data_IF_998375322655
#
_entry.id   IF_998375322655
#
_cell.length_a   1.000
_cell.length_b   1.000
_cell.length_c   1.000
_cell.angle_alpha   90.00
_cell.angle_beta   90.00
_cell.angle_gamma   90.00
#
_symmetry.space_group_name_H-M   'P 1'
#
loop_
_entity.id
_entity.type
_entity.pdbx_description
1 polymer ?
#
# COMPACT_ATOMS: atom_id res chain seq x y z
N UNK A 1 -8.59 -10.29 2.63
CA UNK A 1 -7.95 -8.83 2.43
C UNK A 1 -9.31 -7.78 3.57
N UNK A 2 -8.75 -6.89 4.27
CA UNK A 2 -9.90 -6.39 5.24
C UNK A 2 -8.90 -5.00 5.54
N UNK A 3 -9.47 -4.21 6.75
CA UNK A 3 -8.75 -2.88 7.03
C UNK A 3 -7.59 -3.00 8.07
N UNK A 4 -6.54 -2.81 7.76
CA UNK A 4 -5.28 -2.69 8.65
C UNK A 4 -5.71 -2.44 9.96
N UNK A 5 -6.27 -3.12 10.54
CA UNK A 5 -6.93 -3.17 12.39
C UNK A 5 -6.70 -3.99 12.94
N UNK A 6 -6.18 -3.72 13.89
CA UNK A 6 -5.72 -4.72 15.19
C UNK A 6 -6.58 -5.87 15.42
N UNK A 7 -7.98 -4.89 15.99
CA UNK A 7 -9.04 -5.79 16.41
C UNK A 7 -9.48 -6.63 15.49
N UNK A 8 -9.42 -6.31 13.67
CA UNK A 8 -10.26 -7.05 12.81
C UNK A 8 -8.90 -8.40 12.93
N UNK A 9 -7.39 -8.11 12.40
CA UNK A 9 -6.58 -9.02 12.84
C UNK A 9 -6.31 -10.19 13.76
N UNK A 10 -6.70 -9.57 15.09
CA UNK A 10 -6.99 -10.46 15.87
C UNK A 10 -8.27 -11.11 16.51
N UNK A 11 -9.14 -10.73 16.12
CA UNK A 11 -10.65 -11.72 15.68
C UNK A 11 -10.40 -12.26 14.73
N UNK A 12 -9.82 -12.25 13.48
CA UNK A 12 -9.76 -13.62 12.89
C UNK A 12 -8.82 -14.25 12.85
N UNK A 13 -7.42 -14.06 13.80
CA UNK A 13 -6.55 -15.07 13.75
C UNK A 13 -7.13 -16.13 15.31
N UNK A 14 -7.70 -15.38 16.28
CA UNK A 14 -8.59 -15.98 17.20
C UNK A 14 -9.59 -16.86 16.84
N UNK A 15 -10.49 -17.13 15.94
CA UNK A 15 -11.32 -17.61 15.30
C UNK A 15 -10.94 -18.41 14.28
N UNK A 16 -9.68 -18.34 13.26
CA UNK A 16 -9.48 -18.94 11.96
C UNK A 16 -8.41 -19.40 11.67
N UNK A 17 -7.45 -18.57 12.44
CA UNK A 17 -5.93 -18.62 12.78
C UNK A 17 -5.84 -20.41 13.67
N UNK A 18 -6.46 -20.76 14.55
CA UNK A 18 -5.84 -22.27 15.56
C UNK A 18 -5.49 -23.38 14.60
N UNK A 19 -6.33 -23.53 13.22
CA UNK A 19 -6.03 -24.48 12.52
C UNK A 19 -5.88 -24.26 10.66
N UNK A 20 -5.33 -23.04 10.80
CA UNK A 20 -5.10 -22.45 9.60
C UNK A 20 -4.20 -20.97 9.32
N UNK A 21 -2.89 -21.87 8.82
CA UNK A 21 -2.00 -20.45 8.07
C UNK A 21 -2.55 -19.18 6.99
N UNK A 22 -3.00 -18.30 8.12
CA UNK A 22 -3.78 -17.18 7.43
C UNK A 22 -2.85 -16.08 7.14
N UNK A 23 -2.59 -15.64 5.76
CA UNK A 23 -2.24 -14.10 5.72
C UNK A 23 -3.94 -13.03 5.57
N UNK A 24 -3.12 -11.90 6.78
CA UNK A 24 -4.64 -11.17 6.69
C UNK A 24 -3.37 -9.58 5.52
N UNK A 25 -3.92 -9.71 4.33
CA UNK A 25 -3.53 -8.49 3.69
C UNK A 25 -4.61 -7.42 3.58
N UNK A 26 -3.51 -5.71 3.51
CA UNK A 26 -4.49 -4.57 3.63
C UNK A 26 -5.54 -5.15 1.96
N UNK A 27 -6.82 -4.22 1.71
CA UNK A 27 -7.51 -4.12 1.04
C UNK A 27 -7.62 -3.40 -0.09
N UNK A 28 -6.61 -3.75 -1.32
CA UNK A 28 -6.43 -2.33 -2.43
C UNK A 28 -7.09 -0.84 -2.16
N UNK A 29 -8.79 -1.59 -2.11
CA UNK A 29 -9.61 -0.49 -2.37
C UNK A 29 -9.22 0.88 -1.30
N UNK A 30 -8.68 0.03 0.14
CA UNK A 30 -8.59 0.92 1.37
C UNK A 30 -7.65 1.90 1.00
N UNK A 31 -6.44 0.95 0.60
CA UNK A 31 -5.51 1.72 0.28
C UNK A 31 -5.47 2.64 -0.74
N UNK A 32 -6.53 3.02 -2.07
CA UNK A 32 -6.67 3.78 -2.88
C UNK A 32 -7.19 5.07 -2.48
N UNK A 33 -8.27 4.50 -1.54
CA UNK A 33 -9.17 5.47 -0.87
C UNK A 33 -7.95 6.36 -0.27
N UNK A 34 -7.25 6.17 0.96
CA UNK A 34 -6.65 6.57 1.96
C UNK A 34 -5.51 7.36 0.86
N UNK A 35 -4.87 6.68 -0.35
CA UNK A 35 -3.96 7.51 -1.38
C UNK A 35 -5.06 8.86 -1.81
N UNK A 36 -5.91 8.63 -2.52
CA UNK A 36 -6.72 9.96 -3.17
C UNK A 36 -7.04 10.69 -2.14
N UNK A 37 -7.59 10.56 -0.53
CA UNK A 37 -7.42 11.55 0.39
C UNK A 37 -6.16 12.21 0.28
N UNK A 38 -4.51 11.61 0.82
CA UNK A 38 -3.68 12.18 1.18
C UNK A 38 -2.96 12.96 -0.49
N UNK A 39 -3.60 12.44 -1.54
CA UNK A 39 -3.02 13.66 -3.07
C UNK A 39 -4.20 14.14 -3.12
N UNK A 40 -4.95 14.40 -2.33
CA UNK A 40 -5.95 15.84 -2.65
C UNK A 40 -5.12 17.03 -2.63
N UNK A 41 -5.25 17.69 -3.32
CA UNK A 41 -4.79 19.50 -3.80
C UNK A 41 -3.08 18.88 -4.30
N UNK A 42 -2.58 17.75 -4.38
CA UNK A 42 -1.69 17.64 -5.61
C UNK A 42 -2.08 18.20 -6.76
N UNK A 43 -0.82 18.46 -8.12
CA UNK A 43 -0.94 18.71 -8.88
C UNK A 43 -1.22 17.63 -9.90
N UNK A 44 -2.17 17.65 -11.16
CA UNK A 44 -2.91 16.27 -11.78
C UNK A 44 -1.94 15.07 -11.86
N UNK A 45 -0.13 16.02 -12.68
CA UNK A 45 0.15 15.28 -13.25
C UNK A 45 1.14 14.58 -11.80
N UNK A 46 1.29 14.67 -10.59
CA UNK A 46 1.68 14.11 -9.57
C UNK A 46 0.97 12.64 -8.99
N UNK A 47 -0.84 13.39 -9.21
CA UNK A 47 -1.56 12.33 -8.68
C UNK A 47 -1.48 10.82 -9.79
N UNK A 48 -1.21 11.55 -10.95
CA UNK A 48 -0.83 10.40 -12.41
C UNK A 48 -0.13 9.90 -11.94
N UNK A 49 1.26 10.27 -11.78
CA UNK A 49 2.06 9.76 -11.48
C UNK A 49 2.48 8.35 -10.55
N UNK A 50 1.50 9.41 -8.80
CA UNK A 50 0.90 8.30 -7.82
C UNK A 50 -0.06 7.04 -8.11
N UNK A 51 -0.94 7.12 -9.12
CA UNK A 51 -1.67 6.22 -9.42
C UNK A 51 -1.42 5.39 -10.53
N UNK A 52 -0.75 5.69 -11.27
CA UNK A 52 0.03 4.87 -12.37
C UNK A 52 0.98 3.64 -11.06
N UNK A 53 2.04 4.21 -10.42
CA UNK A 53 2.49 3.47 -9.65
C UNK A 53 1.91 2.73 -8.87
N UNK A 54 0.75 2.86 -8.04
CA UNK A 54 -0.38 2.08 -7.41
C UNK A 54 -0.70 1.13 -8.11
N UNK A 55 -1.22 1.20 -9.51
CA UNK A 55 -1.44 -0.02 -10.57
C UNK A 55 0.21 -0.49 -10.59
N UNK A 56 1.03 -0.34 -10.96
CA UNK A 56 1.82 -1.42 -11.18
C UNK A 56 2.53 -2.24 -10.09
N UNK A 57 2.56 -1.60 -8.90
CA UNK A 57 2.52 -2.52 -7.63
C UNK A 57 1.00 -3.31 -7.14
N UNK A 58 -0.43 -3.41 -7.58
CA UNK A 58 -1.29 -4.01 -7.59
C UNK A 58 -1.65 -5.28 -8.50
N UNK A 59 -0.95 -4.95 -9.87
CA UNK A 59 -1.00 -5.68 -10.73
C UNK A 59 0.16 -6.43 -10.95
N UNK A 60 1.09 -6.90 -9.98
CA UNK A 60 2.12 -7.42 -9.78
C UNK A 60 1.70 -8.84 -9.30
N UNK A 61 2.01 -9.90 -10.25
CA UNK A 61 1.53 -11.03 -10.49
C UNK A 61 2.18 -12.06 -9.24
N UNK A 62 3.51 -11.59 -9.11
CA UNK A 62 4.36 -12.46 -8.10
C UNK A 62 4.72 -11.64 -6.90
N UNK A 63 4.20 -11.85 -5.24
CA UNK A 63 5.40 -11.18 -4.49
C UNK A 63 6.82 -10.64 -4.84
N UNK A 64 7.22 -11.18 -5.22
CA UNK A 64 8.84 -11.47 -5.88
C UNK A 64 8.93 -10.04 -6.99
N UNK A 65 7.91 -9.85 -8.10
CA UNK A 65 7.51 -8.54 -8.67
C UNK A 65 7.05 -7.85 -7.58
N UNK A 66 6.15 -7.69 -6.68
CA UNK A 66 5.77 -6.50 -6.11
C UNK A 66 7.21 -6.35 -5.23
N UNK A 67 8.35 -6.54 -4.78
CA UNK A 67 9.16 -6.07 -3.79
C UNK A 67 10.04 -5.59 -5.21
N UNK A 68 10.54 -6.33 -6.22
CA UNK A 68 11.18 -5.58 -7.42
C UNK A 68 10.62 -4.08 -7.80
N UNK A 69 9.16 -4.27 -7.75
CA UNK A 69 8.62 -2.86 -8.33
C UNK A 69 8.82 -1.73 -7.27
N UNK A 70 8.69 -2.46 -5.81
CA UNK A 70 8.49 -1.17 -4.94
C UNK A 70 10.12 -0.04 -4.90
N UNK A 71 10.87 -0.41 -4.76
CA UNK A 71 11.84 0.64 -4.86
C UNK A 71 11.84 1.60 -6.28
N UNK A 72 12.17 1.08 -7.66
CA UNK A 72 11.42 1.91 -8.74
C UNK A 72 10.84 2.85 -8.49
N UNK A 73 9.12 2.83 -7.83
CA UNK A 73 8.38 3.33 -7.47
C UNK A 73 8.51 4.58 -6.49
N UNK A 74 9.13 4.32 -5.25
CA UNK A 74 9.81 5.20 -4.22
C UNK A 74 10.99 6.25 -5.30
N UNK A 75 11.72 5.84 -5.65
CA UNK A 75 12.73 6.21 -6.33
C UNK A 75 11.92 7.25 -7.29
N UNK A 76 11.33 7.26 -8.35
CA UNK A 76 10.83 7.96 -9.29
C UNK A 76 9.41 8.91 -8.37
N UNK A 77 9.23 8.63 -7.36
CA UNK A 77 8.50 9.45 -6.11
C UNK A 77 9.39 10.75 -5.40
N UNK A 78 10.99 10.31 -5.52
CA UNK A 78 11.70 11.15 -4.98
C UNK A 78 12.10 12.12 -6.04
N UNK A 79 11.95 12.11 -7.19
CA UNK A 79 12.10 13.10 -8.66
C UNK A 79 11.04 14.22 -8.20
N UNK A 80 10.24 14.14 -7.56
CA UNK A 80 9.00 14.73 -7.46
C UNK A 80 8.94 15.37 -5.61
N UNK A 81 9.55 16.58 -5.72
CA UNK A 81 10.03 17.25 -4.16
C UNK A 81 8.04 17.02 -3.65
N UNK A 82 6.88 17.65 -4.64
CA UNK A 82 5.57 17.65 -3.96
C UNK A 82 5.24 16.10 -3.74
N UNK A 83 5.81 15.04 -3.99
CA UNK A 83 5.35 13.55 -3.24
C UNK A 83 6.20 13.49 -2.05
N UNK A 84 7.70 14.13 -1.54
CA UNK A 84 8.24 14.09 -0.34
C UNK A 84 7.09 13.34 0.90
N UNK A 85 5.98 14.60 1.46
CA UNK A 85 5.77 14.00 2.62
C UNK A 85 4.46 12.58 2.31
N UNK A 86 4.45 12.54 1.21
CA UNK A 86 2.84 11.49 0.25
C UNK A 86 4.39 10.22 0.25
N UNK A 87 5.18 10.38 -0.36
CA UNK A 87 6.22 9.16 -0.24
C UNK A 87 6.65 8.47 1.31
N UNK A 88 7.34 9.11 2.31
CA UNK A 88 7.48 9.05 3.75
C UNK A 88 5.85 8.66 4.61
N UNK A 89 4.39 9.24 4.22
CA UNK A 89 3.37 8.41 4.44
C UNK A 89 3.09 6.72 4.47
N UNK A 90 3.67 6.95 2.57
CA UNK A 90 3.24 5.42 2.26
C UNK A 90 4.08 4.54 2.43
N UNK A 91 5.87 4.40 2.61
CA UNK A 91 6.45 3.63 2.77
C UNK A 91 6.39 3.55 4.23
N UNK A 92 5.71 4.39 5.12
CA UNK A 92 5.59 3.88 6.77
C UNK A 92 3.96 3.23 6.72
N UNK A 93 3.30 3.71 6.21
CA UNK A 93 1.98 3.15 6.42
C UNK A 93 1.74 1.87 5.97
N UNK A 94 2.08 1.85 4.62
CA UNK A 94 1.27 0.39 3.58
C UNK A 94 2.82 -0.07 3.46
N UNK A 95 4.05 -0.05 3.28
CA UNK A 95 5.06 -0.62 2.94
C UNK A 95 5.56 -1.58 3.74
N UNK A 96 6.01 -0.84 4.94
CA UNK A 96 6.00 -0.96 6.06
C UNK A 96 5.34 -1.97 7.10
N UNK A 97 3.85 -2.22 6.33
CA UNK A 97 2.64 -2.86 7.39
C UNK A 97 2.74 -4.04 7.15
N UNK A 98 2.66 -4.68 8.75
CA UNK A 98 2.55 -6.92 8.70
C UNK A 98 1.33 -6.72 7.74
N UNK A 99 0.76 -6.36 7.01
CA UNK A 99 -0.53 -6.44 6.36
C UNK A 99 -0.16 -5.98 4.50
N UNK A 100 1.13 -6.00 4.53
CA UNK A 100 1.47 -5.40 2.99
C UNK A 100 2.39 -6.96 3.40
N UNK A 101 2.51 -7.45 1.64
CA UNK A 101 3.03 -8.72 1.50
C UNK A 101 4.65 -8.26 0.43
#
# INVERSE_FOLDING_TARGET
MGDADDAQYNAVLRVLGVDNNLTILMCFYHVAAKVREKTKGLQPALYATVARSLNDLHYATTEAQFHITQAPVLDDWSLHPGLASFKAYFARVWLSSRFCR
#
